data_IF_862226435926
#
_entry.id   IF_862226435926
#
_cell.length_a   1.000
_cell.length_b   1.000
_cell.length_c   1.000
_cell.angle_alpha   90.00
_cell.angle_beta   90.00
_cell.angle_gamma   90.00
#
_symmetry.space_group_name_H-M   'P 1'
#
loop_
_entity.id
_entity.type
_entity.pdbx_description
1 polymer ?
#
# COMPACT_ATOMS: atom_id res chain seq x y z
N UNK A 1 28.10 -11.74 -21.91
CA UNK A 1 27.45 -12.50 -20.66
C UNK A 1 26.39 -11.80 -19.90
N UNK A 2 25.13 -12.64 -19.65
CA UNK A 2 24.47 -12.63 -19.02
C UNK A 2 24.34 -12.06 -18.00
N UNK A 3 23.81 -11.35 -17.03
CA UNK A 3 23.71 -11.78 -15.34
C UNK A 3 22.71 -12.37 -15.01
N UNK A 4 23.18 -13.42 -13.70
CA UNK A 4 21.47 -13.94 -13.57
C UNK A 4 21.59 -14.05 -12.13
N UNK A 5 20.25 -14.39 -11.49
CA UNK A 5 20.03 -14.33 -9.92
C UNK A 5 20.33 -15.33 -9.45
N UNK A 6 20.92 -15.78 -8.42
CA UNK A 6 20.57 -17.60 -8.31
C UNK A 6 19.35 -17.43 -7.54
N UNK A 7 18.79 -19.09 -8.05
CA UNK A 7 18.11 -19.47 -7.58
C UNK A 7 17.62 -19.73 -6.12
N UNK A 8 16.95 -19.13 -5.44
CA UNK A 8 16.29 -19.74 -4.10
C UNK A 8 15.15 -20.13 -4.22
N UNK A 9 14.70 -21.21 -3.12
CA UNK A 9 13.84 -21.80 -3.09
C UNK A 9 12.61 -21.28 -3.14
N UNK A 10 12.65 -19.93 -2.06
CA UNK A 10 11.31 -19.16 -2.19
C UNK A 10 10.78 -18.32 -3.44
N UNK A 11 10.11 -17.77 -3.84
CA UNK A 11 9.51 -17.15 -4.53
C UNK A 11 9.65 -15.67 -4.06
N UNK A 12 9.91 -14.61 -4.27
CA UNK A 12 10.00 -13.36 -3.90
C UNK A 12 8.85 -12.56 -4.34
N UNK A 13 8.32 -11.38 -3.80
CA UNK A 13 7.16 -10.48 -3.58
C UNK A 13 7.39 -9.70 -2.88
N UNK A 14 8.06 -8.24 -3.43
CA UNK A 14 8.45 -7.65 -2.49
C UNK A 14 8.33 -5.64 -2.40
N UNK A 15 7.54 -4.68 -2.26
CA UNK A 15 7.10 -3.81 -2.70
C UNK A 15 7.19 -2.54 -1.49
N UNK A 16 8.15 -1.82 -1.84
CA UNK A 16 8.51 -0.59 -1.27
C UNK A 16 8.64 0.38 -2.16
N UNK A 17 7.08 1.49 -1.38
CA UNK A 17 7.38 2.88 -2.17
C UNK A 17 6.92 4.09 -1.52
N UNK A 18 7.58 4.97 -2.00
CA UNK A 18 8.32 6.54 -1.01
C UNK A 18 7.23 7.32 -2.04
N UNK A 19 6.20 8.12 -1.20
CA UNK A 19 6.04 8.99 -2.11
C UNK A 19 4.29 9.96 -1.33
N UNK A 20 3.50 10.58 -2.24
CA UNK A 20 3.04 10.88 -0.90
C UNK A 20 1.60 11.13 -1.38
N UNK A 21 0.26 10.96 -0.89
CA UNK A 21 -0.62 10.52 -0.83
C UNK A 21 -1.71 11.73 -1.37
N UNK A 22 -2.14 11.02 -3.02
CA UNK A 22 -2.85 12.05 -3.52
C UNK A 22 -4.17 12.46 -3.45
N UNK A 23 -5.06 11.76 -2.28
CA UNK A 23 -6.28 11.47 -2.11
C UNK A 23 -6.76 11.12 -0.91
N UNK A 24 -7.60 11.49 -0.53
CA UNK A 24 -7.82 11.27 1.23
C UNK A 24 -8.36 9.97 1.32
N UNK A 25 -7.71 9.09 2.32
CA UNK A 25 -7.98 7.75 2.73
C UNK A 25 -9.43 7.40 2.81
N UNK A 26 -9.72 6.09 2.30
CA UNK A 26 -11.17 5.69 2.03
C UNK A 26 -10.94 4.77 3.19
N UNK A 27 -11.85 4.21 4.02
CA UNK A 27 -12.16 3.00 4.70
C UNK A 27 -13.30 2.45 4.07
N UNK A 28 -13.03 1.12 3.76
CA UNK A 28 -14.80 0.13 3.23
C UNK A 28 -14.53 -1.01 3.99
N UNK A 29 -15.71 -1.72 4.00
CA UNK A 29 -16.41 -2.81 4.42
C UNK A 29 -16.54 -3.74 3.57
N UNK A 30 -15.87 -4.79 3.77
CA UNK A 30 -15.46 -5.96 2.80
C UNK A 30 -17.00 -6.86 2.46
N UNK A 31 -17.67 -8.03 1.98
CA UNK A 31 -18.90 -8.67 2.45
C UNK A 31 -18.55 -9.45 3.56
N UNK A 32 -16.80 -9.78 3.95
CA UNK A 32 -16.66 -10.69 4.94
C UNK A 32 -16.91 -10.03 6.45
N UNK A 33 -17.04 -9.00 6.28
CA UNK A 33 -17.22 -7.70 7.60
C UNK A 33 -15.84 -7.43 7.89
N UNK A 34 -14.60 -8.01 6.83
CA UNK A 34 -13.26 -7.39 7.14
C UNK A 34 -13.49 -5.92 6.91
N UNK A 35 -12.46 -5.58 6.78
CA UNK A 35 -12.29 -4.02 6.24
C UNK A 35 -10.36 -3.58 6.15
N UNK A 36 -10.87 -2.57 5.11
CA UNK A 36 -9.84 -2.22 4.04
C UNK A 36 -9.53 -0.54 4.57
N UNK A 37 -8.37 -0.29 4.22
CA UNK A 37 -8.56 1.56 4.09
C UNK A 37 -7.64 1.54 2.78
N UNK A 38 -8.21 2.27 1.73
CA UNK A 38 -7.40 2.65 -0.06
C UNK A 38 -6.87 3.75 0.44
N UNK A 39 -5.82 3.75 -0.42
CA UNK A 39 -4.74 4.93 0.02
C UNK A 39 -4.13 4.98 -2.14
N UNK A 40 -4.20 6.46 -2.26
CA UNK A 40 -3.57 6.30 -3.43
C UNK A 40 -2.45 6.96 -3.39
N UNK A 41 -1.12 6.48 -3.53
CA UNK A 41 0.46 7.20 -3.64
C UNK A 41 0.55 7.71 -4.54
N UNK A 42 1.45 8.91 -4.88
CA UNK A 42 2.14 9.22 -6.29
C UNK A 42 3.35 9.28 -5.91
N UNK A 43 3.93 8.74 -6.87
CA UNK A 43 5.42 8.43 -6.49
C UNK A 43 5.85 8.84 -8.22
N UNK A 44 6.57 10.38 -7.98
CA UNK A 44 7.78 10.93 -8.87
C UNK A 44 8.78 9.29 -9.61
N UNK A 45 8.79 9.66 -10.66
CA UNK A 45 9.51 9.28 -11.88
C UNK A 45 11.15 9.39 -11.53
N UNK A 46 12.20 8.80 -11.40
CA UNK A 46 13.67 9.17 -11.11
C UNK A 46 13.93 10.76 -12.21
N UNK A 47 13.52 10.79 -13.53
CA UNK A 47 13.46 11.62 -14.33
C UNK A 47 12.79 12.71 -14.71
N UNK A 48 11.71 13.11 -13.66
CA UNK A 48 11.21 13.92 -13.02
C UNK A 48 9.67 14.34 -14.14
N UNK A 49 9.80 13.36 -15.14
CA UNK A 49 8.56 13.83 -16.23
C UNK A 49 7.33 14.04 -15.53
N UNK A 50 7.30 12.72 -15.15
CA UNK A 50 5.44 12.54 -14.53
C UNK A 50 5.87 11.69 -13.26
N UNK A 51 4.69 11.81 -12.69
CA UNK A 51 4.55 10.49 -11.63
C UNK A 51 3.44 9.36 -12.25
N UNK A 52 4.03 8.30 -11.22
CA UNK A 52 2.65 7.01 -11.07
C UNK A 52 2.36 7.57 -10.23
N UNK A 53 0.64 7.10 -10.24
CA UNK A 53 -0.19 7.02 -8.96
C UNK A 53 -0.70 5.38 -8.90
N UNK A 54 -0.37 4.97 -7.95
CA UNK A 54 -0.69 3.94 -7.19
C UNK A 54 -1.92 3.46 -6.28
N UNK A 55 -2.31 2.41 -6.61
CA UNK A 55 -3.36 1.72 -5.43
C UNK A 55 -2.43 0.86 -4.61
N UNK A 56 -3.26 1.57 -3.42
CA UNK A 56 -2.47 0.57 -2.23
C UNK A 56 -3.64 0.60 -1.30
N UNK A 57 -3.46 -0.77 -0.75
CA UNK A 57 -4.71 -1.79 0.53
C UNK A 57 -3.92 -1.66 1.43
N UNK A 58 -4.46 -1.36 2.55
CA UNK A 58 -4.25 -1.86 3.98
C UNK A 58 -5.39 -2.36 4.45
N UNK A 59 -4.76 -3.94 4.42
CA UNK A 59 -5.82 -4.27 4.65
C UNK A 59 -5.80 -5.58 3.71
N UNK A 60 -6.68 -6.70 4.20
CA UNK A 60 -7.53 -6.74 5.22
C UNK A 60 -7.73 -6.75 6.68
N UNK A 61 -8.36 -6.30 7.19
CA UNK A 61 -8.35 -6.36 8.60
C UNK A 61 -9.47 -6.79 9.50
N UNK A 62 -9.82 -7.23 10.93
CA UNK A 62 -11.20 -7.33 11.55
C UNK A 62 -11.80 -6.09 11.26
N UNK A 63 -13.07 -6.43 11.61
CA UNK A 63 -14.28 -5.00 11.61
C UNK A 63 -14.07 -4.84 13.03
N UNK A 64 -15.27 -4.14 13.34
CA UNK A 64 -15.42 -3.80 14.82
C UNK A 64 -15.73 -4.81 15.33
N UNK A 65 -14.40 -5.06 16.90
CA UNK A 65 -15.43 -6.54 17.63
C UNK A 65 -14.31 -7.73 17.45
N UNK A 66 -13.71 -7.44 15.76
CA UNK A 66 -13.13 -8.64 15.39
C UNK A 66 -11.80 -9.02 16.11
N UNK A 67 -10.79 -10.01 15.41
CA UNK A 67 -9.20 -9.82 15.92
C UNK A 67 -8.58 -10.33 14.58
N UNK A 68 -7.46 -9.88 14.76
CA UNK A 68 -7.00 -10.00 13.28
C UNK A 68 -6.28 -11.77 13.58
N UNK A 69 -6.63 -11.91 12.43
CA UNK A 69 -5.71 -13.54 12.06
C UNK A 69 -4.16 -12.99 11.89
N UNK A 70 -3.28 -14.11 11.89
CA UNK A 70 -2.07 -14.21 11.62
C UNK A 70 -1.85 -13.63 10.19
N UNK A 71 -0.66 -12.73 9.94
CA UNK A 71 -0.78 -12.10 8.39
C UNK A 71 -2.08 -11.05 7.90
N UNK A 72 -3.01 -10.76 8.96
CA UNK A 72 -3.56 -9.60 8.65
C UNK A 72 -3.16 -8.50 9.57
N UNK A 73 -3.51 -7.35 8.71
CA UNK A 73 -3.26 -6.04 9.68
C UNK A 73 -4.07 -5.65 10.72
N UNK A 74 -3.74 -5.30 11.97
CA UNK A 74 -4.72 -5.13 13.16
C UNK A 74 -5.17 -3.58 12.59
N UNK A 75 -6.60 -3.57 13.54
CA UNK A 75 -6.55 -2.32 14.02
C UNK A 75 -6.93 -1.55 13.88
N UNK A 76 -5.46 -1.47 14.50
CA UNK A 76 -4.80 0.10 14.74
C UNK A 76 -4.17 0.60 13.61
N UNK A 77 -3.68 -0.18 12.80
CA UNK A 77 -2.89 0.37 11.53
C UNK A 77 -4.35 0.66 10.73
N UNK A 78 -5.63 -0.48 10.54
CA UNK A 78 -6.08 0.71 9.71
C UNK A 78 -6.79 1.82 10.31
N UNK A 79 -6.64 2.15 11.43
CA UNK A 79 -7.04 3.54 12.24
C UNK A 79 -5.74 4.24 11.76
N UNK A 80 -4.56 4.15 12.03
CA UNK A 80 -3.55 5.00 11.63
C UNK A 80 -3.55 5.35 10.31
N UNK A 81 -3.66 4.17 8.92
CA UNK A 81 -3.58 4.71 7.44
C UNK A 81 -5.25 5.31 7.33
N UNK A 82 -6.27 5.19 7.76
CA UNK A 82 -7.23 6.13 7.82
C UNK A 82 -6.88 7.68 8.24
N UNK A 83 -6.01 7.64 9.12
CA UNK A 83 -5.87 9.02 9.12
C UNK A 83 -4.77 10.04 8.96
N UNK A 84 -4.03 9.37 8.08
CA UNK A 84 -3.22 9.74 6.72
C UNK A 84 -4.05 11.14 6.01
N UNK A 85 -3.47 12.36 5.98
CA UNK A 85 -3.59 13.58 5.31
C UNK A 85 -3.44 13.34 3.76
N UNK A 86 -4.05 14.05 2.82
CA UNK A 86 -3.59 14.44 1.75
C UNK A 86 -2.63 14.82 1.61
N UNK A 87 -1.53 14.71 0.41
CA UNK A 87 -0.05 15.21 0.55
C UNK A 87 1.06 14.71 1.49
N UNK A 88 0.54 14.17 2.41
CA UNK A 88 1.55 13.61 3.69
C UNK A 88 2.52 12.56 2.72
N UNK A 89 3.82 12.34 3.06
CA UNK A 89 4.81 11.67 2.33
C UNK A 89 4.56 10.25 3.28
N UNK A 90 4.53 9.24 2.57
CA UNK A 90 4.47 7.76 3.17
C UNK A 90 5.60 6.99 2.95
N UNK A 91 6.16 5.94 3.50
CA UNK A 91 6.81 4.77 3.01
C UNK A 91 5.83 3.67 2.89
N UNK A 92 5.68 2.74 1.63
CA UNK A 92 4.48 2.14 2.00
C UNK A 92 5.32 0.20 2.01
N UNK A 93 5.36 -0.29 2.72
CA UNK A 93 6.01 -1.66 2.02
C UNK A 93 5.10 -2.38 2.69
N UNK A 94 5.16 -4.03 1.51
CA UNK A 94 3.94 -4.52 1.34
C UNK A 94 4.51 -5.86 0.02
N UNK A 95 3.56 -5.91 -0.46
CA UNK A 95 3.37 -6.95 -1.71
C UNK A 95 2.81 -6.56 -2.78
N UNK A 96 3.11 -7.18 -4.09
CA UNK A 96 2.23 -6.59 -5.10
C UNK A 96 1.23 -7.79 -5.34
N UNK A 97 0.06 -7.71 -5.16
CA UNK A 97 -1.34 -8.22 -5.49
C UNK A 97 -2.30 -8.15 -6.93
N UNK A 98 -2.60 -9.36 -7.30
CA UNK A 98 -3.78 -9.38 -8.45
C UNK A 98 -5.05 -9.61 -7.68
N UNK A 99 -6.07 -8.32 -7.87
CA UNK A 99 -6.98 -8.69 -7.37
C UNK A 99 -7.94 -8.93 -8.28
N UNK A 100 -9.00 -9.56 -8.56
CA UNK A 100 -10.20 -9.99 -9.42
C UNK A 100 -11.27 -9.78 -8.97
N UNK A 101 -12.20 -9.36 -10.09
CA UNK A 101 -13.75 -9.54 -9.60
C UNK A 101 -14.69 -9.19 -11.22
N UNK A 102 -15.84 -9.37 -10.73
CA UNK A 102 -16.73 -9.57 -11.44
C UNK A 102 -17.45 -8.46 -11.95
N UNK A 103 -17.37 -8.11 -13.48
CA UNK A 103 -18.20 -6.97 -13.85
C UNK A 103 -18.49 -6.78 -15.00
N UNK A 104 -20.33 -7.02 -15.14
CA UNK A 104 -21.18 -7.27 -15.65
C UNK A 104 -20.88 -7.98 -16.60
N UNK A 105 -20.93 -9.44 -15.90
CA UNK A 105 -20.51 -10.62 -16.59
C UNK A 105 -19.04 -11.05 -16.44
N UNK A 106 -18.65 -10.28 -17.04
CA UNK A 106 -17.05 -10.35 -17.23
C UNK A 106 -16.11 -10.36 -16.09
N UNK A 107 -15.15 -11.37 -15.95
CA UNK A 107 -14.37 -11.36 -14.94
C UNK A 107 -12.77 -10.06 -15.74
N UNK A 108 -12.30 -9.55 -14.36
CA UNK A 108 -11.61 -8.49 -14.24
C UNK A 108 -10.55 -8.64 -13.36
N UNK A 109 -9.54 -7.95 -13.77
CA UNK A 109 -8.52 -7.96 -12.68
C UNK A 109 -7.61 -6.65 -12.99
N UNK A 110 -6.90 -6.56 -11.97
CA UNK A 110 -5.95 -5.00 -11.77
C UNK A 110 -4.69 -5.70 -10.29
N UNK A 111 -3.41 -5.02 -10.73
CA UNK A 111 -2.57 -5.03 -9.68
C UNK A 111 -2.44 -3.85 -8.56
N UNK A 112 -2.27 -4.17 -7.36
CA UNK A 112 -2.75 -3.32 -6.79
C UNK A 112 -1.46 -3.67 -5.26
N UNK A 113 -0.71 -2.73 -4.98
CA UNK A 113 -0.18 -2.91 -3.51
C UNK A 113 -0.82 -3.32 -2.32
N UNK A 114 -0.63 -4.30 -1.89
CA UNK A 114 -1.27 -4.84 -0.40
C UNK A 114 -0.26 -4.32 0.97
N UNK A 115 -0.77 -3.60 1.35
CA UNK A 115 0.62 -2.86 2.10
C UNK A 115 1.01 -3.92 3.60
N UNK A 116 1.64 -4.30 4.09
CA UNK A 116 1.72 -4.83 5.47
C UNK A 116 2.26 -3.50 6.25
N UNK A 117 2.70 -2.56 6.14
CA UNK A 117 2.90 -1.56 7.18
C UNK A 117 3.09 0.08 5.93
N UNK A 118 2.62 0.97 6.50
CA UNK A 118 2.31 2.21 6.01
C UNK A 118 3.21 3.52 7.05
N UNK A 119 3.82 3.67 6.96
CA UNK A 119 4.88 4.96 7.88
C UNK A 119 4.50 6.39 7.42
N UNK A 120 4.13 7.48 7.85
CA UNK A 120 4.65 8.37 7.74
C UNK A 120 6.26 9.06 7.50
N UNK A 121 6.60 9.60 6.78
CA UNK A 121 7.78 9.99 5.96
C UNK A 121 8.43 11.71 7.01
N UNK A 122 9.02 11.74 7.56
CA UNK A 122 9.22 12.77 8.27
C UNK A 122 11.10 13.50 8.22
N UNK A 123 11.02 14.53 8.32
CA UNK A 123 12.54 14.66 8.79
C UNK A 123 13.46 14.61 7.63
N UNK A 124 12.54 14.08 5.96
CA UNK A 124 13.20 14.49 5.18
C UNK A 124 14.15 15.28 4.35
N UNK A 125 13.56 16.45 5.30
CA UNK A 125 13.73 18.07 4.75
C UNK A 125 15.05 17.61 5.86
N UNK A 126 14.95 17.66 6.60
CA UNK A 126 15.93 17.96 7.69
C UNK A 126 16.77 17.68 7.27
N UNK A 127 16.75 17.24 6.85
CA UNK A 127 17.78 16.79 6.63
C UNK A 127 18.38 17.69 6.24
N UNK A 128 18.51 18.47 6.35
CA UNK A 128 19.08 19.16 6.08
C UNK A 128 19.66 19.78 6.88
N UNK A 129 19.60 19.35 7.47
CA UNK A 129 19.82 20.16 8.22
C UNK A 129 20.88 20.67 8.64
N UNK A 130 20.81 20.95 8.46
CA UNK A 130 21.24 21.18 8.55
C UNK A 130 21.79 21.66 8.99
N UNK A 131 21.21 21.73 8.72
CA UNK A 131 21.77 21.81 9.04
C UNK A 131 22.15 22.82 9.30
#
# INVERSE_FOLDING_TARGET
MAAQVRADEDDVNAVRLRGRLSSVPERRVLPSGDEVVNLRVVVRRPDGSTVDALDVSVGPGPGPGGRARPGEVGRRQLADAERLAVDQRVEVVGELRRRWWDAGGARRSRLEVRAAAVLPVVGDREVNVNA
#
